data_IF_627773770066
#
_entry.id   IF_627773770066
#
_cell.length_a   1.000
_cell.length_b   1.000
_cell.length_c   1.000
_cell.angle_alpha   90.00
_cell.angle_beta   90.00
_cell.angle_gamma   90.00
#
_symmetry.space_group_name_H-M   'P 1'
#
loop_
_entity.id
_entity.type
_entity.pdbx_description
1 polymer ?
#
# COMPACT_ATOMS: atom_id res chain seq x y z
N UNK A 1 11.22 -29.69 9.59
CA UNK A 1 9.89 -29.34 9.76
C UNK A 1 9.30 -29.00 8.14
N UNK A 2 8.32 -29.36 7.76
CA UNK A 2 7.32 -29.09 6.54
C UNK A 2 6.63 -28.26 7.24
N UNK A 3 6.25 -26.89 7.02
CA UNK A 3 5.77 -26.31 7.42
C UNK A 3 4.00 -26.72 6.56
N UNK A 4 3.28 -27.48 7.77
CA UNK A 4 1.98 -27.63 7.57
C UNK A 4 0.96 -26.24 6.64
N UNK A 5 0.72 -26.26 5.44
CA UNK A 5 -0.31 -25.42 4.95
C UNK A 5 -1.40 -25.36 6.13
N UNK A 6 -1.64 -24.26 6.54
CA UNK A 6 -2.81 -23.62 7.86
C UNK A 6 -4.04 -24.22 6.76
N UNK A 7 -4.65 -25.58 7.12
CA UNK A 7 -6.29 -25.21 6.29
C UNK A 7 -6.92 -23.88 6.92
N UNK A 8 -6.87 -23.69 5.99
CA UNK A 8 -7.62 -22.25 5.84
C UNK A 8 -9.71 -22.54 6.28
N UNK A 9 -9.85 -22.18 7.38
CA UNK A 9 -10.97 -22.58 7.54
C UNK A 9 -11.90 -21.69 7.00
N UNK A 10 -12.40 -22.13 6.05
CA UNK A 10 -13.82 -21.22 5.22
C UNK A 10 -14.63 -20.31 6.06
N UNK A 11 -15.05 -20.60 7.83
CA UNK A 11 -15.96 -19.93 8.91
C UNK A 11 -15.02 -19.14 9.03
N UNK A 12 -13.58 -18.25 8.91
CA UNK A 12 -13.13 -17.25 9.11
C UNK A 12 -12.88 -16.17 8.23
N UNK A 13 -13.82 -16.85 6.60
CA UNK A 13 -13.77 -15.88 5.77
C UNK A 13 -15.59 -15.15 5.99
N UNK A 14 -15.31 -13.85 6.98
CA UNK A 14 -16.19 -12.73 6.95
C UNK A 14 -17.23 -12.82 5.76
N UNK A 15 -18.13 -13.29 5.80
CA UNK A 15 -19.81 -13.37 5.10
C UNK A 15 -20.81 -12.18 5.06
N UNK A 16 -20.24 -11.54 4.46
CA UNK A 16 -21.38 -10.47 4.24
C UNK A 16 -22.63 -9.96 3.39
N UNK A 17 -23.52 -9.65 3.79
CA UNK A 17 -24.68 -9.58 2.89
C UNK A 17 -24.80 -8.01 2.36
N UNK A 18 -25.18 -7.72 1.44
CA UNK A 18 -25.73 -6.64 1.23
C UNK A 18 -26.26 -5.34 1.92
N UNK A 19 -27.53 -5.73 2.98
CA UNK A 19 -28.44 -5.46 3.93
C UNK A 19 -27.43 -4.87 4.83
N UNK A 20 -26.42 -5.79 5.47
CA UNK A 20 -25.53 -5.12 6.04
C UNK A 20 -24.46 -4.86 5.99
N UNK A 21 -23.84 -4.72 4.98
CA UNK A 21 -22.76 -3.38 4.12
C UNK A 21 -23.24 -2.38 4.32
N UNK A 22 -25.05 -2.08 4.03
CA UNK A 22 -25.49 -0.65 3.44
C UNK A 22 -25.87 -0.12 4.88
N UNK A 23 -26.16 -0.94 6.25
CA UNK A 23 -26.20 -0.62 7.60
C UNK A 23 -25.22 -0.17 8.12
N UNK A 24 -24.11 -0.49 7.94
CA UNK A 24 -22.85 -0.26 8.09
C UNK A 24 -22.54 1.24 7.26
N UNK A 25 -22.65 1.27 5.81
CA UNK A 25 -22.63 2.25 5.31
C UNK A 25 -23.71 3.25 5.16
N UNK A 26 -24.33 3.32 6.12
CA UNK A 26 -25.64 4.50 5.92
C UNK A 26 -25.79 5.86 5.54
N UNK A 27 -24.63 6.12 5.25
CA UNK A 27 -24.55 7.48 4.58
C UNK A 27 -24.13 7.18 2.97
N UNK A 28 -24.50 5.83 2.72
CA UNK A 28 -24.29 5.53 0.81
C UNK A 28 -25.38 5.20 0.60
N UNK A 29 -25.87 5.77 -0.65
CA UNK A 29 -27.24 4.71 -1.04
C UNK A 29 -27.28 3.54 -1.08
N UNK A 30 -28.40 2.74 -0.98
CA UNK A 30 -28.57 1.20 -1.23
C UNK A 30 -28.50 0.94 -2.94
N UNK A 31 -28.56 1.59 -3.90
CA UNK A 31 -28.59 1.30 -4.95
C UNK A 31 -26.84 0.95 -4.96
N UNK A 32 -25.64 2.28 -4.72
CA UNK A 32 -24.53 2.80 -4.92
C UNK A 32 -23.82 1.37 -4.48
N UNK A 33 -24.34 0.50 -3.15
CA UNK A 33 -23.39 -0.14 -2.51
C UNK A 33 -24.10 -1.42 -3.78
N UNK A 34 -24.94 -1.56 -4.19
CA UNK A 34 -25.28 -2.93 -4.86
C UNK A 34 -24.37 -2.65 -6.30
N UNK A 35 -24.68 -1.65 -7.12
CA UNK A 35 -23.80 -1.39 -8.46
C UNK A 35 -22.36 -1.56 -7.99
N UNK A 36 -21.64 -1.21 -6.77
CA UNK A 36 -20.12 -1.41 -6.55
C UNK A 36 -19.79 -2.80 -6.40
N UNK A 37 -20.96 -3.27 -5.69
CA UNK A 37 -20.70 -4.75 -5.29
C UNK A 37 -21.14 -5.63 -6.29
N UNK A 38 -21.89 -5.65 -7.12
CA UNK A 38 -21.85 -6.01 -8.77
C UNK A 38 -20.48 -5.64 -9.50
N UNK A 39 -19.57 -4.27 -9.78
CA UNK A 39 -18.78 -4.19 -10.16
C UNK A 39 -17.54 -5.22 -9.73
N UNK A 40 -17.49 -5.09 -8.11
CA UNK A 40 -16.69 -5.77 -7.93
C UNK A 40 -16.75 -7.71 -7.91
N UNK A 41 -17.12 -7.94 -8.50
CA UNK A 41 -17.99 -9.37 -8.64
C UNK A 41 -17.99 -9.92 -9.95
N UNK A 42 -17.95 -8.72 -10.83
CA UNK A 42 -17.61 -8.70 -12.48
C UNK A 42 -16.28 -8.68 -12.48
N UNK A 43 -15.90 -8.08 -12.11
CA UNK A 43 -14.20 -7.42 -11.98
C UNK A 43 -13.25 -8.61 -11.76
N UNK A 44 -14.01 -9.34 -10.47
CA UNK A 44 -13.50 -10.80 -9.70
C UNK A 44 -12.66 -10.26 -8.89
N UNK A 45 -12.84 -9.08 -8.05
CA UNK A 45 -11.93 -8.80 -6.61
C UNK A 45 -12.89 -9.13 -5.66
N UNK A 46 -14.49 -9.79 -5.78
CA UNK A 46 -14.81 -10.42 -4.76
C UNK A 46 -15.43 -11.67 -4.97
N UNK A 47 -15.82 -12.57 -4.07
CA UNK A 47 -16.85 -13.56 -4.67
C UNK A 47 -17.89 -13.35 -4.07
N UNK A 48 -18.89 -14.35 -4.38
CA UNK A 48 -20.47 -14.27 -3.81
C UNK A 48 -20.65 -15.95 -3.82
N UNK A 49 -21.59 -16.10 -2.22
CA UNK A 49 -21.61 -17.52 -2.01
C UNK A 49 -23.22 -17.85 -2.58
N UNK A 50 -23.67 -19.28 -2.76
CA UNK A 50 -25.06 -19.26 -3.39
C UNK A 50 -25.97 -19.05 -2.75
N UNK A 51 -25.94 -18.84 -1.36
CA UNK A 51 -26.61 -18.13 -0.32
C UNK A 51 -26.78 -16.57 -0.24
N UNK A 52 -25.73 -16.17 -1.39
CA UNK A 52 -25.79 -14.37 -1.86
C UNK A 52 -24.95 -13.61 -0.73
N UNK A 53 -23.93 -14.06 0.26
CA UNK A 53 -22.75 -13.61 0.84
C UNK A 53 -22.16 -13.40 -0.13
N UNK A 54 -21.47 -11.47 0.31
CA UNK A 54 -19.84 -11.45 -0.12
C UNK A 54 -19.18 -12.01 0.94
N UNK A 55 -17.47 -12.38 -0.03
CA UNK A 55 -16.30 -12.73 0.25
C UNK A 55 -15.18 -12.21 -0.28
N UNK A 56 -14.34 -12.44 0.47
CA UNK A 56 -12.83 -11.86 -0.15
C UNK A 56 -12.37 -12.86 -0.53
N UNK A 57 -11.45 -13.09 -1.98
CA UNK A 57 -11.12 -14.04 -2.45
C UNK A 57 -10.05 -14.15 -2.04
N UNK A 58 -9.39 -15.68 -1.28
CA UNK A 58 -7.97 -15.58 -0.86
C UNK A 58 -6.70 -15.20 -1.32
N UNK A 59 -7.43 -14.93 -3.58
CA UNK A 59 -5.97 -14.97 -4.64
C UNK A 59 -5.75 -13.44 -3.63
N UNK A 60 -6.77 -12.19 -3.15
CA UNK A 60 -6.52 -11.01 -3.14
C UNK A 60 -5.90 -10.69 -1.80
N UNK A 61 -5.16 -11.53 -1.16
CA UNK A 61 -4.31 -10.90 0.16
C UNK A 61 -3.79 -9.73 0.11
N UNK A 62 -3.54 -9.05 -0.79
CA UNK A 62 -3.57 -7.61 -1.32
C UNK A 62 -4.65 -7.01 0.02
N UNK A 63 -5.89 -7.04 -0.72
CA UNK A 63 -7.01 -6.19 -0.41
C UNK A 63 -7.12 -6.66 1.23
N UNK A 64 -6.56 -7.49 1.58
CA UNK A 64 -7.31 -7.99 3.39
C UNK A 64 -6.34 -7.40 3.81
N UNK A 65 -4.64 -7.67 3.47
CA UNK A 65 -3.67 -6.60 3.88
C UNK A 65 -3.55 -5.15 4.10
N UNK A 66 -4.45 -4.59 2.96
CA UNK A 66 -4.78 -3.12 2.96
C UNK A 66 -5.56 -2.90 4.10
N UNK A 67 -6.77 -3.40 3.77
CA UNK A 67 -7.81 -3.14 4.95
C UNK A 67 -7.19 -3.17 6.17
N UNK A 68 -6.56 -4.11 6.69
CA UNK A 68 -5.96 -4.34 8.09
C UNK A 68 -5.05 -3.14 8.34
N UNK A 69 -4.18 -2.29 7.22
CA UNK A 69 -3.50 -1.77 7.70
C UNK A 69 -4.28 -0.43 7.88
N UNK A 70 -5.59 -0.23 7.38
CA UNK A 70 -6.57 1.28 7.18
C UNK A 70 -6.86 0.84 9.08
N UNK A 71 -7.12 -0.03 9.35
CA UNK A 71 -7.43 -0.21 10.83
C UNK A 71 -6.56 0.42 11.76
N UNK A 72 -5.24 -0.26 11.49
CA UNK A 72 -4.33 -0.07 12.45
C UNK A 72 -3.79 1.55 12.39
N UNK A 73 -3.88 2.11 10.86
CA UNK A 73 -3.91 3.85 10.91
C UNK A 73 -4.99 4.44 11.72
N UNK A 74 -5.87 4.04 11.72
CA UNK A 74 -7.08 4.52 12.25
C UNK A 74 -7.28 4.54 13.81
N UNK A 75 -6.48 3.37 13.89
CA UNK A 75 -6.19 2.98 15.98
C UNK A 75 -5.01 4.28 15.94
N UNK A 76 -4.21 3.96 15.43
CA UNK A 76 -3.50 5.09 15.81
C UNK A 76 -3.48 6.27 15.90
N UNK A 77 -4.37 6.88 14.97
CA UNK A 77 -5.19 8.42 15.12
C UNK A 77 -6.11 8.40 16.00
N UNK A 78 -7.16 7.42 16.13
CA UNK A 78 -7.50 7.35 16.99
C UNK A 78 -6.81 7.83 18.85
N UNK A 79 -6.18 6.77 18.82
CA UNK A 79 -4.60 6.79 20.00
C UNK A 79 -4.13 8.26 20.53
N UNK A 80 -4.02 8.83 18.90
CA UNK A 80 -3.11 10.31 18.77
C UNK A 80 -3.47 11.27 18.97
N UNK A 81 -5.23 11.39 19.38
CA UNK A 81 -6.17 12.27 18.55
C UNK A 81 -5.32 13.81 19.85
N UNK A 82 -5.00 13.73 20.37
CA UNK A 82 -3.93 14.79 21.15
C UNK A 82 -3.35 15.53 20.69
N UNK A 83 -3.62 16.60 20.30
CA UNK A 83 -3.18 18.40 20.17
C UNK A 83 -1.49 18.02 19.25
N UNK A 84 -1.13 16.82 19.21
CA UNK A 84 0.56 17.25 18.34
C UNK A 84 0.33 18.35 17.52
N UNK A 85 0.84 19.17 18.10
CA UNK A 85 1.41 20.68 16.54
C UNK A 85 2.38 20.09 16.35
N UNK A 86 2.58 20.72 14.90
CA UNK A 86 4.09 20.60 14.41
C UNK A 86 5.35 21.38 15.05
N UNK A 87 5.02 22.19 16.33
CA UNK A 87 6.16 22.33 17.33
C UNK A 87 6.46 21.26 18.08
N UNK A 88 5.74 20.09 18.26
CA UNK A 88 5.98 18.76 19.54
C UNK A 88 6.42 18.10 18.52
N UNK A 89 6.94 18.10 17.55
CA UNK A 89 7.57 17.12 16.19
C UNK A 89 9.00 17.82 16.59
N UNK A 90 9.84 17.22 17.56
CA UNK A 90 11.22 17.55 17.47
C UNK A 90 12.10 16.33 15.96
N UNK A 91 12.01 17.44 14.95
CA UNK A 91 12.76 16.99 13.94
C UNK A 91 14.39 16.64 14.19
N UNK A 92 14.63 15.53 14.40
CA UNK A 92 16.14 15.29 14.23
C UNK A 92 17.11 15.67 13.17
N UNK A 93 17.03 16.63 13.00
CA UNK A 93 17.77 17.29 11.65
C UNK A 93 18.39 17.87 12.27
N UNK A 94 19.91 17.85 12.15
CA UNK A 94 21.26 18.16 12.44
C UNK A 94 21.05 19.24 10.99
N UNK A 95 20.36 20.71 11.35
CA UNK A 95 20.78 21.49 10.14
C UNK A 95 21.92 22.05 10.30
N UNK A 96 22.66 22.02 9.37
CA UNK A 96 24.45 22.58 9.18
C UNK A 96 24.02 24.22 8.88
N UNK A 97 23.11 24.88 9.87
CA UNK A 97 23.03 26.40 9.73
C UNK A 97 24.67 26.82 9.08
N UNK A 98 24.61 27.31 7.75
CA UNK A 98 25.33 28.57 6.77
C UNK A 98 25.80 29.22 8.39
N UNK A 99 26.98 28.46 8.46
CA UNK A 99 27.96 29.67 9.64
C UNK A 99 29.45 29.60 9.14
N UNK A 100 29.66 30.75 8.24
CA UNK A 100 31.15 30.79 7.86
C UNK A 100 31.94 30.47 8.85
N UNK A 101 32.78 29.77 8.97
CA UNK A 101 34.67 29.76 9.18
C UNK A 101 35.72 29.55 8.28
N UNK A 102 36.39 30.13 7.78
CA UNK A 102 37.85 29.80 6.48
C UNK A 102 38.15 29.11 7.23
N UNK A 103 38.37 27.61 6.79
CA UNK A 103 38.91 26.49 6.59
C UNK A 103 40.54 26.31 5.50
N UNK A 104 41.10 26.86 5.38
CA UNK A 104 42.31 27.35 4.36
C UNK A 104 42.75 25.25 4.25
N UNK A 105 41.91 25.22 2.80
CA UNK A 105 42.65 24.06 2.13
C UNK A 105 42.50 22.45 2.20
N UNK A 106 41.30 22.34 1.39
CA UNK A 106 41.56 20.56 0.91
C UNK A 106 41.13 20.05 -0.41
N UNK A 107 42.18 20.24 -1.09
CA UNK A 107 41.46 19.61 -2.97
C UNK A 107 40.51 18.87 -2.92
N UNK A 108 39.47 18.47 -3.15
CA UNK A 108 38.34 17.32 -3.63
C UNK A 108 37.56 17.72 -4.63
N UNK A 109 38.54 17.17 -5.45
CA UNK A 109 37.24 17.10 -7.01
C UNK A 109 36.15 17.18 -7.12
N UNK A 110 35.57 18.78 -7.14
CA UNK A 110 33.86 18.51 -7.23
C UNK A 110 33.66 17.41 -7.80
N UNK A 111 32.83 15.92 -7.73
CA UNK A 111 31.91 15.16 -8.18
C UNK A 111 30.67 16.39 -8.44
N UNK A 112 30.29 16.97 -9.34
CA UNK A 112 28.98 17.11 -10.01
C UNK A 112 27.82 16.04 -9.62
N UNK A 113 27.14 17.08 -9.65
CA UNK A 113 25.55 16.02 -8.66
C UNK A 113 25.38 15.62 -10.41
N UNK A 114 25.38 14.32 -10.95
CA UNK A 114 25.43 13.87 -12.11
C UNK A 114 23.22 14.40 -12.17
N UNK A 115 23.32 15.04 -13.52
CA UNK A 115 22.25 15.42 -14.46
C UNK A 115 21.26 14.34 -14.21
N UNK A 116 19.88 14.96 -13.93
CA UNK A 116 18.55 13.62 -14.26
C UNK A 116 18.96 12.76 -15.39
N UNK A 117 19.35 13.05 -16.82
CA UNK A 117 19.88 12.29 -17.77
C UNK A 117 20.74 11.01 -17.66
N UNK A 118 21.79 11.03 -16.88
CA UNK A 118 22.39 10.36 -16.49
C UNK A 118 21.80 8.68 -15.64
N UNK A 119 20.61 8.65 -15.25
CA UNK A 119 20.03 8.09 -14.68
C UNK A 119 19.42 7.04 -15.04
N UNK A 120 19.26 6.87 -16.66
CA UNK A 120 18.64 6.13 -17.51
C UNK A 120 20.11 5.32 -17.65
N UNK A 121 20.61 4.45 -16.74
CA UNK A 121 21.40 3.02 -17.20
C UNK A 121 20.84 3.09 -18.49
N UNK A 122 21.30 2.80 -19.54
CA UNK A 122 21.08 1.93 -20.55
C UNK A 122 20.76 0.57 -20.19
N UNK A 123 19.68 0.19 -20.54
CA UNK A 123 19.36 -1.73 -20.76
C UNK A 123 19.72 -1.83 -22.09
N UNK A 124 21.44 -1.54 -22.90
CA UNK A 124 21.32 -2.77 -23.88
C UNK A 124 20.85 -4.03 -23.71
N UNK A 125 19.42 -4.05 -24.17
CA UNK A 125 19.44 -5.52 -24.09
C UNK A 125 19.99 -5.98 -25.51
N UNK A 126 21.11 -6.70 -25.36
CA UNK A 126 21.67 -7.48 -26.50
C UNK A 126 20.71 -8.95 -26.87
N UNK A 127 19.93 -8.48 -27.93
CA UNK A 127 19.08 -9.44 -28.55
C UNK A 127 19.80 -10.90 -28.46
N UNK A 128 19.16 -11.72 -27.95
CA UNK A 128 19.59 -13.03 -28.72
C UNK A 128 19.14 -13.32 -29.89
N UNK A 129 19.66 -13.43 -30.88
CA UNK A 129 19.28 -14.16 -32.15
C UNK A 129 19.81 -15.46 -32.39
N UNK A 130 18.81 -16.25 -31.99
CA UNK A 130 19.30 -17.64 -32.66
C UNK A 130 19.36 -17.92 -33.84
N UNK A 131 19.96 -18.63 -34.20
CA UNK A 131 20.04 -19.60 -35.58
C UNK A 131 21.02 -20.62 -35.75
N UNK A 132 20.35 -21.38 -36.28
CA UNK A 132 21.01 -23.16 -36.51
C UNK A 132 21.66 -22.91 -38.04
N UNK A 133 22.51 -24.27 -37.54
CA UNK A 133 22.79 -25.16 -38.72
C UNK A 133 23.87 -26.28 -37.86
#
# INVERSE_FOLDING_TARGET
MPVDLRTHDPSDDVHIDSSEIHDRLNDIPKGSVTGTLTRLLNEGDIGKTADSYYHALESRDDLRRFARGLVQIQDLTERYDDDFTSADIEQTGENPTSGAYSGTGHNSSATEKPAPEDWIESTDDASRTNDSV
#
